data_IF_214632696706
#
_entry.id   IF_214632696706
#
_cell.length_a   1.000
_cell.length_b   1.000
_cell.length_c   1.000
_cell.angle_alpha   90.00
_cell.angle_beta   90.00
_cell.angle_gamma   90.00
#
_symmetry.space_group_name_H-M   'P 1'
#
loop_
_entity.id
_entity.type
_entity.pdbx_description
1 polymer ?
#
# COMPACT_ATOMS: atom_id res chain seq x y z
N UNK A 1 8.75 -2.15 8.17
CA UNK A 1 7.55 -2.94 7.95
C UNK A 1 6.51 -2.11 7.95
N UNK A 2 6.01 -2.54 6.59
CA UNK A 2 4.58 -1.75 6.06
C UNK A 2 3.03 -1.96 5.99
N UNK A 3 3.13 -3.51 7.18
CA UNK A 3 2.06 -3.82 7.48
C UNK A 3 0.78 -4.63 6.51
N UNK A 4 1.33 -4.11 5.31
CA UNK A 4 0.05 -4.89 4.26
C UNK A 4 0.89 -6.04 3.14
N UNK A 5 0.04 -6.85 2.43
CA UNK A 5 0.41 -7.58 1.31
C UNK A 5 0.58 -6.76 0.25
N UNK A 6 2.50 -6.72 0.06
CA UNK A 6 2.86 -5.95 -0.61
C UNK A 6 2.48 -6.58 -2.34
N UNK A 7 2.65 -6.48 -3.45
CA UNK A 7 1.94 -6.83 -5.14
C UNK A 7 3.33 -6.30 -5.91
N UNK A 8 3.02 -5.49 -6.65
CA UNK A 8 3.88 -5.42 -7.58
C UNK A 8 4.52 -3.48 -7.25
N UNK A 9 5.56 -3.65 -7.96
CA UNK A 9 6.28 -2.69 -7.97
C UNK A 9 6.91 -1.44 -8.84
N UNK A 10 6.29 0.02 -9.58
CA UNK A 10 6.83 0.80 -9.88
C UNK A 10 7.60 1.70 -9.68
N UNK A 11 9.08 2.12 -10.24
CA UNK A 11 9.97 2.93 -9.93
C UNK A 11 9.38 4.43 -11.22
N UNK A 12 9.35 5.31 -10.24
CA UNK A 12 9.20 6.98 -11.14
C UNK A 12 10.46 7.10 -11.73
N UNK A 13 10.48 8.33 -12.54
CA UNK A 13 11.74 9.19 -12.80
C UNK A 13 12.35 9.83 -11.70
N UNK A 14 12.09 9.66 -10.74
CA UNK A 14 12.93 10.63 -9.48
C UNK A 14 13.02 9.42 -8.30
N UNK A 15 12.93 8.19 -9.15
CA UNK A 15 13.38 6.84 -7.80
C UNK A 15 12.29 6.95 -6.56
N UNK A 16 11.42 7.35 -6.70
CA UNK A 16 10.51 7.01 -5.90
C UNK A 16 9.72 5.63 -5.87
N UNK A 17 9.12 4.19 -5.22
CA UNK A 17 8.83 3.62 -5.35
C UNK A 17 7.08 3.27 -4.88
N UNK A 18 6.43 3.28 -5.99
CA UNK A 18 5.26 2.91 -5.93
C UNK A 18 4.74 1.51 -5.89
N UNK A 19 4.01 0.92 -4.63
CA UNK A 19 3.80 -0.26 -4.51
C UNK A 19 2.26 -0.30 -4.89
N UNK A 20 1.56 -1.21 -5.25
CA UNK A 20 0.60 -1.94 -4.63
C UNK A 20 0.45 -2.76 -4.04
N UNK A 21 -0.62 -2.85 -2.55
CA UNK A 21 -0.82 -3.32 -2.12
C UNK A 21 -1.95 -4.07 -1.27
N UNK A 22 -2.31 -5.07 -0.54
CA UNK A 22 -3.54 -5.71 0.00
C UNK A 22 -3.28 -5.60 1.10
N UNK A 23 -4.21 -4.05 1.65
CA UNK A 23 -3.92 -4.08 3.39
C UNK A 23 -5.00 -5.44 3.96
N UNK A 24 -5.83 -5.99 3.15
CA UNK A 24 -6.74 -6.91 3.99
C UNK A 24 -5.85 -8.32 3.12
N UNK A 25 -4.75 -8.96 3.19
CA UNK A 25 -4.47 -10.24 2.18
C UNK A 25 -5.03 -11.33 2.34
N UNK A 26 -6.07 -11.88 3.71
CA UNK A 26 -6.63 -12.47 3.94
C UNK A 26 -8.44 -12.40 2.95
N UNK A 27 -8.79 -11.29 2.57
CA UNK A 27 -9.58 -10.81 2.25
C UNK A 27 -9.71 -11.17 0.75
N UNK A 28 -8.86 -10.46 -0.07
CA UNK A 28 -8.23 -10.70 -1.20
C UNK A 28 -7.79 -12.17 -1.26
N UNK A 29 -7.02 -13.72 -0.65
CA UNK A 29 -7.02 -14.79 -1.30
C UNK A 29 -8.49 -15.50 -1.03
N UNK A 30 -9.36 -14.71 -0.41
CA UNK A 30 -10.56 -15.54 -0.59
C UNK A 30 -11.36 -14.90 -1.76
N UNK A 31 -11.21 -13.47 -2.25
CA UNK A 31 -11.86 -13.27 -3.48
C UNK A 31 -11.39 -13.89 -4.97
N UNK A 32 -9.78 -14.01 -4.69
CA UNK A 32 -9.18 -14.94 -5.68
C UNK A 32 -9.48 -16.28 -5.77
N UNK A 33 -9.75 -17.21 -4.21
CA UNK A 33 -9.89 -18.19 -4.45
C UNK A 33 -11.53 -18.64 -5.03
N UNK A 34 -12.80 -17.55 -4.58
CA UNK A 34 -14.15 -17.92 -3.99
C UNK A 34 -14.81 -17.24 -4.72
N UNK A 35 -13.89 -15.97 -5.08
CA UNK A 35 -15.12 -14.97 -6.21
C UNK A 35 -15.91 -14.02 -5.45
N UNK A 36 -15.85 -14.30 -3.55
CA UNK A 36 -16.69 -13.50 -2.94
C UNK A 36 -15.57 -12.50 -2.30
N UNK A 37 -16.34 -11.44 -2.11
CA UNK A 37 -16.08 -10.30 -1.23
C UNK A 37 -15.63 -9.57 -1.57
N UNK A 38 -14.98 -8.30 -1.07
CA UNK A 38 -14.23 -6.93 -1.87
C UNK A 38 -12.99 -6.47 -1.47
N UNK A 39 -11.84 -7.00 -2.35
CA UNK A 39 -10.66 -6.89 -1.99
C UNK A 39 -10.36 -5.16 -2.11
N UNK A 40 -9.80 -4.66 -0.61
CA UNK A 40 -9.45 -3.08 -0.46
C UNK A 40 -8.22 -3.25 -1.69
N UNK A 41 -8.15 -2.12 -1.75
CA UNK A 41 -7.01 -1.69 -2.82
C UNK A 41 -6.53 -0.56 -1.90
N UNK A 42 -4.84 -0.66 -2.72
CA UNK A 42 -3.96 0.39 -1.93
C UNK A 42 -2.72 0.24 -2.46
N UNK A 43 -2.34 1.82 -2.85
CA UNK A 43 -0.91 2.39 -3.78
C UNK A 43 -0.05 2.96 -2.22
N UNK A 44 1.13 2.49 -2.03
CA UNK A 44 2.08 3.31 -1.27
C UNK A 44 3.11 3.54 -2.19
N UNK A 45 3.81 4.93 -1.47
CA UNK A 45 5.13 5.25 -1.71
C UNK A 45 5.94 5.86 -0.87
N UNK A 46 7.17 5.04 -1.15
CA UNK A 46 8.76 4.72 -0.58
C UNK A 46 9.58 6.02 -1.27
N UNK A 47 9.84 6.89 -0.19
CA UNK A 47 11.21 7.55 -0.97
C UNK A 47 12.14 7.28 0.09
N UNK A 48 13.02 6.28 -0.98
CA UNK A 48 14.50 5.52 -0.32
C UNK A 48 15.20 6.47 0.46
N UNK A 49 15.87 6.18 1.51
CA UNK A 49 16.66 6.92 2.17
C UNK A 49 18.04 6.96 1.78
N UNK A 50 19.09 7.79 1.93
CA UNK A 50 20.28 8.46 1.20
C UNK A 50 21.38 7.15 1.19
N UNK A 51 20.59 5.74 2.36
CA UNK A 51 21.71 5.00 2.75
C UNK A 51 21.05 3.74 2.45
N UNK A 52 20.44 3.68 1.78
CA UNK A 52 19.63 2.24 1.10
C UNK A 52 19.06 1.31 2.00
N UNK A 53 18.51 1.88 3.05
CA UNK A 53 18.05 1.74 4.51
C UNK A 53 16.55 2.14 4.47
N UNK A 54 15.52 1.48 3.89
CA UNK A 54 14.18 2.08 4.27
C UNK A 54 13.70 3.52 3.80
N UNK A 55 13.05 3.90 4.10
CA UNK A 55 12.81 5.45 3.31
C UNK A 55 11.73 6.06 4.06
N UNK A 56 11.07 7.38 3.51
CA UNK A 56 9.60 7.56 4.05
C UNK A 56 8.74 7.23 3.00
N UNK A 57 7.53 6.96 3.99
CA UNK A 57 6.22 5.95 3.12
C UNK A 57 5.30 7.24 3.73
N UNK A 58 4.54 7.23 2.53
CA UNK A 58 3.09 7.80 1.93
C UNK A 58 2.18 6.92 1.74
N UNK A 59 0.79 7.15 1.48
CA UNK A 59 0.03 6.52 0.80
C UNK A 59 -0.48 7.12 0.17
N UNK A 60 -0.81 7.11 -0.76
CA UNK A 60 -1.68 7.90 -2.00
C UNK A 60 -2.53 7.72 -2.53
N UNK A 61 -2.87 5.78 -2.21
CA UNK A 61 -4.52 5.80 -2.76
C UNK A 61 -5.02 4.91 -1.26
N UNK A 62 -6.23 4.80 -1.20
CA UNK A 62 -6.71 3.87 -0.06
C UNK A 62 -8.17 3.84 -0.38
N UNK A 63 -8.71 2.49 -0.91
CA UNK A 63 -10.25 2.36 -1.31
C UNK A 63 -10.66 0.82 -0.75
N UNK A 64 -11.74 0.49 -0.11
CA UNK A 64 -12.44 -0.17 0.13
C UNK A 64 -12.98 -1.53 -0.96
N UNK A 65 -12.92 -0.95 -1.71
CA UNK A 65 -13.29 -1.55 -3.37
C UNK A 65 -14.50 -1.77 -3.98
N UNK A 66 -15.30 -0.68 -2.90
CA UNK A 66 -16.48 -0.88 -3.75
C UNK A 66 -17.44 0.50 -4.11
N UNK A 67 -16.59 0.53 -5.12
CA UNK A 67 -16.10 1.99 -5.85
C UNK A 67 -16.18 1.30 -7.35
N UNK A 68 -16.39 0.17 -8.00
CA UNK A 68 -16.20 -0.47 -9.40
C UNK A 68 -14.72 -0.58 -9.64
N UNK A 69 -13.78 -0.57 -8.62
CA UNK A 69 -12.23 -0.94 -8.84
C UNK A 69 -11.78 -1.73 -7.48
N UNK A 70 -11.40 -2.95 -7.66
CA UNK A 70 -10.57 -3.47 -6.40
C UNK A 70 -9.68 -4.37 -6.47
N UNK A 71 -9.09 -4.72 -5.40
CA UNK A 71 -8.01 -5.81 -5.38
C UNK A 71 -6.52 -4.98 -6.22
N UNK A 72 -6.11 -3.67 -6.22
CA UNK A 72 -5.14 -3.16 -6.93
C UNK A 72 -4.01 -4.16 -6.66
N UNK A 73 -3.27 -4.44 -7.90
CA UNK A 73 -2.01 -5.01 -8.12
C UNK A 73 -0.95 -4.00 -8.76
N UNK A 74 -1.10 -3.15 -9.29
CA UNK A 74 0.41 -2.20 -9.34
C UNK A 74 -0.37 -1.08 -9.11
N UNK A 75 0.59 -0.25 -9.60
CA UNK A 75 0.10 1.94 -9.26
C UNK A 75 1.29 2.47 -10.02
N UNK A 76 0.95 2.85 -11.59
CA UNK A 76 2.33 3.09 -12.12
C UNK A 76 1.87 5.27 -12.17
N UNK A 77 3.44 6.07 -11.66
CA UNK A 77 2.79 7.71 -11.62
C UNK A 77 3.41 7.68 -12.88
N UNK A 78 2.83 8.58 -13.84
CA UNK A 78 2.75 9.15 -15.44
C UNK A 78 2.49 10.93 -14.87
N UNK A 79 4.01 11.68 -14.93
CA UNK A 79 3.18 13.08 -14.12
C UNK A 79 2.50 13.15 -12.92
N UNK A 80 1.46 13.54 -13.14
CA UNK A 80 0.84 14.03 -11.81
C UNK A 80 -0.66 12.98 -11.97
N UNK A 81 -0.29 12.01 -12.96
CA UNK A 81 -1.75 10.70 -12.97
C UNK A 81 -0.94 9.15 -12.37
N UNK A 82 -1.54 8.74 -11.52
CA UNK A 82 -1.57 7.65 -10.95
C UNK A 82 -2.60 6.39 -11.54
N UNK A 83 -2.24 5.98 -12.45
CA UNK A 83 -2.59 4.13 -13.48
C UNK A 83 -2.46 3.44 -12.01
N UNK A 84 -3.71 2.46 -12.19
CA UNK A 84 -3.94 1.14 -11.41
C UNK A 84 -4.67 0.46 -11.91
N UNK A 85 -3.95 -0.80 -12.10
CA UNK A 85 -4.82 -2.04 -12.51
C UNK A 85 -4.64 -3.37 -11.31
N UNK A 86 -5.95 -3.84 -11.90
CA UNK A 86 -6.27 -5.03 -10.88
C UNK A 86 -6.18 -6.10 -12.00
N UNK A 87 -5.92 -7.12 -11.69
CA UNK A 87 -6.66 -8.56 -12.53
C UNK A 87 -8.06 -8.80 -12.29
N UNK A 88 -8.50 -8.07 -11.59
CA UNK A 88 -10.51 -8.64 -11.57
C UNK A 88 -11.40 -7.38 -12.31
N UNK A 89 -10.59 -6.69 -12.79
CA UNK A 89 -11.35 -5.48 -13.40
C UNK A 89 -10.80 -5.13 -15.01
N UNK A 90 -12.27 -5.07 -15.66
CA UNK A 90 -11.91 -4.73 -17.22
C UNK A 90 -11.04 -3.18 -17.37
N UNK A 91 -10.70 -2.80 -16.83
CA UNK A 91 -10.50 -1.50 -17.23
C UNK A 91 -9.13 -0.79 -16.14
N UNK A 92 -8.22 0.43 -16.50
CA UNK A 92 -7.25 0.71 -15.79
C UNK A 92 -7.93 1.89 -15.57
N UNK A 93 -7.46 1.95 -13.57
CA UNK A 93 -8.07 3.30 -12.99
C UNK A 93 -7.22 4.13 -13.22
N UNK A 94 -7.90 5.56 -13.40
CA UNK A 94 -6.64 6.74 -13.28
C UNK A 94 -6.89 7.72 -12.12
N UNK A 95 -6.44 7.93 -11.42
CA UNK A 95 -6.64 9.25 -10.40
C UNK A 95 -5.56 10.34 -10.99
N UNK A 96 -5.78 11.43 -10.47
CA UNK A 96 -4.77 13.03 -10.79
C UNK A 96 -4.32 12.59 -8.92
N UNK A 97 -3.25 12.71 -8.96
CA UNK A 97 -2.93 12.97 -7.97
C UNK A 97 -2.49 14.72 -7.40
N UNK A 98 -2.90 14.93 -5.99
CA UNK A 98 -2.49 16.47 -5.52
C UNK A 98 -1.21 16.87 -5.92
N UNK A 99 -0.66 17.95 -5.97
CA UNK A 99 0.37 18.96 -6.09
C UNK A 99 1.28 18.62 -4.92
N UNK A 100 0.65 18.08 -3.87
CA UNK A 100 1.37 18.26 -2.46
C UNK A 100 0.62 16.27 -2.31
N UNK A 101 1.31 15.40 -2.21
CA UNK A 101 1.07 13.82 -1.49
C UNK A 101 1.74 13.60 -0.30
N UNK A 102 3.07 14.48 -0.53
CA UNK A 102 3.94 14.18 0.81
C UNK A 102 3.64 14.15 2.20
N UNK A 103 2.17 14.46 2.66
CA UNK A 103 2.12 14.94 3.98
C UNK A 103 0.59 14.41 3.41
N UNK A 104 -0.09 13.36 3.76
CA UNK A 104 -1.72 12.83 4.57
C UNK A 104 -1.73 12.99 5.66
N UNK A 105 -1.41 14.30 6.55
CA UNK A 105 -2.07 14.63 8.06
C UNK A 105 -2.96 13.41 8.22
N UNK A 106 -3.93 13.34 7.33
CA UNK A 106 -4.70 12.81 7.48
C UNK A 106 -4.98 11.54 7.89
N UNK A 107 -3.60 10.41 7.11
CA UNK A 107 -3.24 9.33 7.52
C UNK A 107 -1.91 9.02 6.95
N UNK A 108 -0.61 9.16 7.70
CA UNK A 108 0.16 8.87 7.49
C UNK A 108 0.26 7.31 7.77
N UNK A 109 1.38 6.86 6.68
CA UNK A 109 2.19 5.41 7.04
C UNK A 109 2.15 4.66 8.58
N UNK A 110 2.43 5.79 9.41
CA UNK A 110 2.89 4.95 10.47
C UNK A 110 1.76 4.91 11.54
N UNK A 111 0.48 4.74 10.77
CA UNK A 111 -1.04 4.56 11.24
C UNK A 111 -1.03 3.13 10.75
N UNK A 112 -0.24 2.61 9.83
CA UNK A 112 -0.25 1.02 9.83
C UNK A 112 0.85 0.23 10.29
N UNK A 113 1.67 0.88 10.85
CA UNK A 113 2.43 0.87 12.19
C UNK A 113 1.60 -0.01 13.00
N UNK A 114 1.24 -0.73 13.45
CA UNK A 114 0.81 -1.66 14.02
C UNK A 114 0.95 -1.26 15.55
N UNK A 115 0.35 -0.38 16.41
CA UNK A 115 0.85 0.05 17.78
C UNK A 115 0.47 -0.96 18.33
N UNK A 116 -0.19 -1.75 18.63
CA UNK A 116 -0.25 -2.99 19.47
C UNK A 116 0.96 -4.44 19.19
N UNK A 117 1.53 -4.23 17.85
CA UNK A 117 2.75 -4.63 17.57
C UNK A 117 4.00 -4.38 17.76
N UNK A 118 4.01 -3.59 19.22
CA UNK A 118 4.87 -4.00 19.84
C UNK A 118 5.73 -4.98 20.36
N UNK A 119 6.79 -5.56 19.92
CA UNK A 119 7.08 -6.67 20.36
C UNK A 119 8.17 -5.89 21.56
N UNK A 120 7.73 -6.16 22.67
CA UNK A 120 8.09 -6.11 23.82
C UNK A 120 9.72 -6.91 23.79
N UNK A 121 11.01 -6.38 23.64
CA UNK A 121 11.83 -7.29 23.78
C UNK A 121 12.39 -7.75 25.23
N UNK A 122 11.65 -7.06 26.33
CA UNK A 122 11.94 -7.53 27.58
C UNK A 122 11.46 -8.18 28.46
N UNK A 123 10.55 -9.30 27.52
CA UNK A 123 10.08 -10.65 27.91
C UNK A 123 10.30 -11.45 27.72
N UNK A 124 11.85 -12.21 27.31
CA UNK A 124 12.25 -13.13 27.25
C UNK A 124 13.84 -13.77 27.87
N UNK A 125 14.00 -12.96 28.98
CA UNK A 125 14.56 -13.42 30.06
C UNK A 125 14.24 -13.62 31.79
N UNK A 126 13.12 -14.15 32.19
CA UNK A 126 13.35 -14.91 33.59
C UNK A 126 12.31 -15.96 33.31
N UNK A 127 12.06 -16.54 33.63
CA UNK A 127 11.25 -17.63 34.46
C UNK A 127 12.11 -19.06 34.02
N UNK A 128 13.06 -19.22 35.43
CA UNK A 128 13.36 -20.71 35.62
C UNK A 128 13.53 -22.04 34.39
#
# INVERSE_FOLDING_TARGET
FLGTGADNIFIDDEGRIFIAAHPKIYTFLIYVTFGSGTPPSQIIVIEPSPNDKGGKVDQVYLSAGSDGFDGATIGAKVKNRLFMGSPFEHSVRACTLPVVWRQSISHPASRLIDTERSENPEVLHDNK
#
